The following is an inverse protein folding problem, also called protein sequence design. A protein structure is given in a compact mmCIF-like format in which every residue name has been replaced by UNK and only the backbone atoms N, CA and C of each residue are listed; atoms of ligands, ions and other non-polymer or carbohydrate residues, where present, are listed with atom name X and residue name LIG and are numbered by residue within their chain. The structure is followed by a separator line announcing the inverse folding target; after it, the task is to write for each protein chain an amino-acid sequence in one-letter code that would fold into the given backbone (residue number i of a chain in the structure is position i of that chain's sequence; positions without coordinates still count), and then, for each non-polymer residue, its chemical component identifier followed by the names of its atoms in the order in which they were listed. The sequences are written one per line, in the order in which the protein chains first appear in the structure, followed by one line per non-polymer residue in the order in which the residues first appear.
data_IF_277200132132
#
_entry.id   IF_277200132132
#
_cell.length_a   1.000
_cell.length_b   1.000
_cell.length_c   1.000
_cell.angle_alpha   90.00
_cell.angle_beta   90.00
_cell.angle_gamma   90.00
#
_symmetry.space_group_name_H-M   'P 1'
#
loop_
_entity.id
_entity.type
_entity.pdbx_description
1 polymer ?
#
# COMPACT_ATOMS: atom_id res chain seq x y z
N UNK A 1 -12.20 29.06 -37.12
CA UNK A 1 -12.52 30.36 -37.87
C UNK A 1 -13.58 30.73 -39.01
N UNK A 2 -13.02 30.06 -39.73
CA UNK A 2 -13.82 30.22 -41.24
C UNK A 2 -15.60 30.45 -41.51
N UNK A 3 -15.95 28.80 -40.18
CA UNK A 3 -17.06 28.34 -39.94
C UNK A 3 -17.79 29.77 -39.34
N UNK A 4 -17.22 30.23 -38.37
CA UNK A 4 -17.88 31.85 -37.50
C UNK A 4 -17.72 32.98 -38.15
N UNK A 5 -16.74 33.10 -39.37
CA UNK A 5 -16.90 33.87 -40.08
C UNK A 5 -18.33 34.06 -41.19
N UNK A 6 -18.81 32.37 -41.48
CA UNK A 6 -19.72 32.20 -42.47
C UNK A 6 -21.07 32.16 -41.72
N UNK A 7 -20.92 31.76 -40.68
CA UNK A 7 -22.59 31.09 -39.81
C UNK A 7 -22.30 31.77 -38.52
N UNK A 8 -23.77 32.36 -38.47
CA UNK A 8 -24.06 32.39 -37.29
C UNK A 8 -24.66 31.78 -35.62
N UNK A 9 -25.22 30.30 -36.45
CA UNK A 9 -25.39 29.48 -35.66
C UNK A 9 -24.24 29.10 -34.85
N UNK A 10 -25.04 28.58 -33.78
CA UNK A 10 -23.50 27.82 -32.57
C UNK A 10 -22.89 26.87 -33.06
N UNK A 11 -21.97 26.61 -33.06
CA UNK A 11 -20.74 24.99 -33.42
C UNK A 11 -20.89 24.22 -32.20
N UNK A 12 -21.07 23.30 -32.13
CA UNK A 12 -20.43 22.17 -31.78
C UNK A 12 -19.22 21.24 -31.76
N UNK A 13 -18.52 20.57 -31.06
CA UNK A 13 -17.14 19.88 -31.69
C UNK A 13 -17.61 18.45 -31.21
N UNK A 14 -17.00 17.91 -31.63
CA UNK A 14 -16.49 16.40 -31.29
C UNK A 14 -15.65 15.58 -31.76
N UNK A 15 -14.78 15.34 -31.33
CA UNK A 15 -13.05 15.20 -31.61
C UNK A 15 -13.22 13.11 -30.95
N UNK A 16 -12.59 12.62 -31.62
CA UNK A 16 -11.73 11.40 -31.77
C UNK A 16 -10.17 11.31 -31.47
N UNK A 17 -10.10 10.17 -30.56
CA UNK A 17 -8.04 10.44 -29.70
C UNK A 17 -7.49 9.39 -30.43
N UNK A 18 -7.50 9.16 -31.66
CA UNK A 18 -6.64 8.44 -32.44
C UNK A 18 -5.29 8.57 -32.02
N UNK A 19 -4.55 9.83 -31.91
CA UNK A 19 -3.61 10.49 -32.00
C UNK A 19 -3.04 10.89 -30.63
N UNK A 20 -4.68 10.51 -29.34
CA UNK A 20 -3.67 11.78 -28.35
C UNK A 20 -4.27 12.70 -28.07
N UNK A 21 -4.84 13.85 -29.38
CA UNK A 21 -4.86 15.01 -28.77
C UNK A 21 -6.42 15.40 -29.42
N UNK A 22 -7.48 14.80 -28.65
CA UNK A 22 -9.27 15.19 -28.85
C UNK A 22 -9.11 16.10 -27.80
N UNK A 23 -8.26 16.22 -26.66
CA UNK A 23 -8.24 17.27 -25.42
C UNK A 23 -8.28 18.48 -25.74
N UNK A 24 -7.18 18.24 -26.62
CA UNK A 24 -6.10 19.79 -27.29
C UNK A 24 -7.14 20.05 -28.18
N UNK A 25 -7.23 19.35 -29.30
CA UNK A 25 -8.73 19.94 -30.45
C UNK A 25 -9.81 20.62 -30.09
N UNK A 26 -10.13 19.78 -29.06
CA UNK A 26 -11.52 20.50 -28.74
C UNK A 26 -11.02 22.34 -27.51
N UNK A 27 -9.97 22.10 -27.00
CA UNK A 27 -9.65 23.47 -26.48
C UNK A 27 -9.40 24.58 -27.48
N UNK A 28 -8.51 23.88 -28.57
CA UNK A 28 -8.31 25.04 -29.76
C UNK A 28 -9.69 25.60 -30.60
N UNK A 29 -10.59 24.30 -30.45
CA UNK A 29 -12.09 25.02 -31.39
C UNK A 29 -12.81 25.50 -30.28
N UNK A 30 -12.74 25.57 -29.16
CA UNK A 30 -13.47 26.06 -27.82
C UNK A 30 -12.55 28.25 -28.06
N UNK A 31 -11.43 28.15 -28.36
CA UNK A 31 -10.27 29.38 -28.16
C UNK A 31 -10.93 29.98 -29.64
N UNK A 32 -11.15 29.11 -30.82
CA UNK A 32 -11.52 29.95 -32.05
C UNK A 32 -13.20 30.06 -32.12
N UNK A 33 -13.82 29.92 -31.20
CA UNK A 33 -15.11 30.18 -31.02
C UNK A 33 -16.64 29.18 -30.93
N UNK A 34 -15.77 27.66 -30.34
CA UNK A 34 -17.32 27.14 -30.82
C UNK A 34 -17.61 27.35 -29.71
N UNK A 35 -19.22 26.77 -29.41
CA UNK A 35 -19.60 27.47 -28.16
C UNK A 35 -20.33 25.82 -27.53
N UNK A 36 -20.01 24.60 -28.49
CA UNK A 36 -20.08 23.23 -27.28
C UNK A 36 -19.15 21.86 -27.84
N UNK A 37 -19.08 21.72 -26.78
CA UNK A 37 -18.12 20.48 -26.61
C UNK A 37 -18.47 19.42 -26.55
N UNK A 38 -18.68 18.19 -27.46
CA UNK A 38 -19.21 16.97 -27.18
C UNK A 38 -17.84 16.26 -26.43
N UNK A 39 -18.14 15.32 -24.89
CA UNK A 39 -16.78 14.82 -24.69
C UNK A 39 -17.42 13.74 -23.55
N UNK A 40 -16.40 12.50 -22.95
CA UNK A 40 -17.37 11.37 -22.61
C UNK A 40 -16.19 11.60 -21.25
N UNK A 41 -17.04 10.80 -20.02
CA UNK A 41 -16.34 10.75 -18.58
C UNK A 41 -14.96 9.82 -19.17
N UNK A 42 -14.24 9.80 -18.61
CA UNK A 42 -12.50 9.30 -18.56
C UNK A 42 -11.99 9.10 -20.61
N UNK A 43 -12.91 10.00 -20.46
CA UNK A 43 -12.64 9.82 -22.54
C UNK A 43 -12.99 8.65 -23.32
N UNK A 44 -14.03 8.13 -22.78
CA UNK A 44 -14.40 6.69 -23.28
C UNK A 44 -15.22 7.09 -24.70
N UNK A 45 -15.27 5.75 -25.58
CA UNK A 45 -15.79 5.72 -27.07
C UNK A 45 -14.75 4.88 -27.83
N UNK A 46 -15.41 4.99 -29.33
CA UNK A 46 -14.71 4.17 -30.38
C UNK A 46 -13.69 4.25 -30.60
N UNK A 47 -12.75 3.20 -30.56
CA UNK A 47 -11.50 3.16 -31.47
C UNK A 47 -10.61 3.43 -30.08
N UNK A 48 -10.18 4.73 -30.03
CA UNK A 48 -9.18 5.47 -29.06
C UNK A 48 -9.76 6.10 -28.05
N UNK A 49 -11.15 6.35 -27.90
CA UNK A 49 -12.38 7.06 -27.43
C UNK A 49 -12.20 8.61 -27.91
N UNK A 50 -12.76 9.35 -27.01
CA UNK A 50 -13.00 10.50 -27.53
C UNK A 50 -12.56 11.86 -26.96
N UNK A 51 -12.63 12.90 -26.43
CA UNK A 51 -12.04 14.25 -25.84
C UNK A 51 -12.37 13.46 -24.15
N UNK A 52 -11.48 14.04 -23.24
CA UNK A 52 -11.83 13.23 -21.79
C UNK A 52 -12.86 14.31 -21.21
N UNK A 53 -13.84 14.70 -20.53
CA UNK A 53 -14.37 15.76 -19.46
C UNK A 53 -13.28 15.95 -18.68
N UNK A 54 -12.83 14.81 -17.80
CA UNK A 54 -12.13 15.49 -16.55
C UNK A 54 -10.48 16.72 -17.26
N UNK A 55 -10.06 16.28 -18.36
CA UNK A 55 -9.58 17.19 -18.70
C UNK A 55 -9.61 18.01 -19.32
N UNK A 56 -10.45 18.26 -20.03
CA UNK A 56 -11.03 19.43 -20.49
C UNK A 56 -11.50 20.60 -19.68
N UNK A 57 -12.63 20.38 -18.68
CA UNK A 57 -12.80 21.28 -17.39
C UNK A 57 -11.53 21.65 -16.55
N UNK A 58 -10.30 20.43 -16.31
CA UNK A 58 -9.32 20.81 -15.47
C UNK A 58 -8.41 21.71 -16.71
N UNK A 59 -8.79 21.64 -17.55
CA UNK A 59 -7.59 22.65 -18.52
C UNK A 59 -8.41 23.87 -18.62
N UNK A 60 -9.67 23.94 -18.91
CA UNK A 60 -10.72 25.13 -19.12
C UNK A 60 -10.43 26.11 -17.45
N UNK A 61 -10.21 25.71 -16.19
CA UNK A 61 -10.26 26.16 -15.13
C UNK A 61 -9.05 26.71 -15.32
N UNK A 62 -7.75 25.78 -14.84
CA UNK A 62 -6.41 25.77 -14.58
C UNK A 62 -5.39 26.71 -15.32
N UNK A 63 -5.64 26.21 -16.48
CA UNK A 63 -4.76 27.14 -17.73
C UNK A 63 -5.46 27.82 -18.45
N UNK A 64 -7.45 28.22 -19.15
CA UNK A 64 -7.37 29.26 -19.33
C UNK A 64 -8.45 29.92 -18.48
N UNK A 65 -8.23 29.76 -17.06
CA UNK A 65 -8.82 30.50 -16.28
C UNK A 65 -10.63 31.19 -16.28
N UNK A 66 -11.10 29.82 -16.98
CA UNK A 66 -12.39 30.06 -17.44
C UNK A 66 -13.18 28.79 -16.23
N UNK A 67 -14.32 29.21 -15.37
CA UNK A 67 -14.58 28.75 -14.61
C UNK A 67 -16.03 28.56 -15.07
N UNK A 68 -16.34 27.10 -14.56
CA UNK A 68 -17.48 26.43 -15.51
C UNK A 68 -18.55 26.44 -14.00
N UNK A 69 -19.66 26.40 -14.05
CA UNK A 69 -20.65 26.03 -13.41
C UNK A 69 -20.40 24.54 -13.04
N UNK A 70 -19.99 23.72 -12.72
CA UNK A 70 -19.38 22.30 -12.51
C UNK A 70 -18.60 22.21 -11.03
N UNK A 71 -18.88 21.36 -10.90
CA UNK A 71 -18.25 20.95 -8.98
C UNK A 71 -17.16 19.94 -9.70
N UNK A 72 -16.08 20.49 -9.30
CA UNK A 72 -14.90 19.97 -9.76
C UNK A 72 -14.60 18.87 -8.85
N UNK A 73 -14.99 19.30 -7.87
CA UNK A 73 -14.54 17.72 -6.75
C UNK A 73 -14.97 16.71 -7.12
N UNK A 74 -16.21 16.04 -8.24
CA UNK A 74 -16.57 14.83 -8.09
C UNK A 74 -15.66 14.13 -9.30
N UNK A 75 -14.97 15.07 -9.51
CA UNK A 75 -14.65 14.06 -11.01
C UNK A 75 -13.79 12.63 -10.38
N UNK A 76 -12.51 12.71 -9.65
CA UNK A 76 -12.01 11.84 -9.24
C UNK A 76 -13.67 10.36 -9.05
N UNK A 77 -13.93 10.61 -8.17
CA UNK A 77 -15.53 9.81 -7.58
C UNK A 77 -16.51 9.00 -9.10
N UNK A 78 -16.78 10.22 -9.67
CA UNK A 78 -17.19 10.06 -11.27
C UNK A 78 -16.70 9.39 -12.19
N UNK A 79 -15.36 9.40 -12.21
CA UNK A 79 -14.41 8.25 -13.00
C UNK A 79 -14.66 7.21 -12.64
N UNK A 80 -14.10 7.09 -11.23
CA UNK A 80 -14.09 5.43 -10.45
C UNK A 80 -15.70 4.69 -10.98
N UNK A 81 -16.73 5.69 -10.33
CA UNK A 81 -17.96 5.13 -10.65
C UNK A 81 -18.11 4.71 -12.33
N UNK A 82 -17.59 5.33 -13.18
CA UNK A 82 -18.00 4.61 -14.61
C UNK A 82 -17.19 3.42 -14.90
N UNK A 83 -16.24 3.55 -14.33
CA UNK A 83 -14.77 2.61 -14.69
C UNK A 83 -15.71 1.24 -13.83
N UNK A 84 -15.78 1.45 -12.79
CA UNK A 84 -16.48 0.48 -12.39
C UNK A 84 -17.74 -0.36 -12.75
N UNK A 85 -18.88 0.65 -13.35
CA UNK A 85 -20.22 0.08 -14.06
C UNK A 85 -19.67 -0.26 -15.66
N UNK A 86 -19.05 0.25 -16.32
CA UNK A 86 -18.40 -0.40 -17.71
C UNK A 86 -17.30 -1.36 -17.50
N UNK A 87 -16.74 -2.29 -16.76
CA UNK A 87 -15.68 -2.60 -16.74
C UNK A 87 -14.40 -2.44 -17.17
N UNK A 88 -14.19 -0.98 -17.86
CA UNK A 88 -13.21 -0.34 -18.45
C UNK A 88 -12.16 -0.08 -17.37
N UNK A 89 -11.25 -0.60 -16.65
CA UNK A 89 -10.41 -0.41 -15.89
C UNK A 89 -9.73 1.01 -16.36
N UNK A 90 -9.18 2.17 -15.82
CA UNK A 90 -8.44 3.35 -16.13
C UNK A 90 -7.04 2.98 -15.52
N UNK A 91 -6.26 3.73 -16.55
CA UNK A 91 -5.02 3.46 -16.81
C UNK A 91 -4.68 4.58 -15.61
N UNK A 92 -3.74 4.03 -14.55
CA UNK A 92 -3.18 4.65 -13.67
C UNK A 92 -2.75 5.52 -13.39
N UNK A 93 -1.94 6.02 -14.39
CA UNK A 93 -1.34 7.38 -15.12
C UNK A 93 -2.60 7.95 -15.92
N UNK A 94 -3.70 8.03 -16.09
CA UNK A 94 -4.67 8.38 -16.67
C UNK A 94 -4.55 10.44 -16.00
N UNK A 95 -4.28 11.03 -16.67
CA UNK A 95 -4.39 12.34 -16.73
C UNK A 95 -5.65 13.02 -15.39
N UNK A 96 -5.22 13.61 -14.73
CA UNK A 96 -6.69 13.95 -13.87
C UNK A 96 -7.14 13.54 -12.30
N UNK A 97 -7.48 11.95 -13.46
CA UNK A 97 -8.37 11.20 -12.61
C UNK A 97 -7.49 9.29 -12.15
N UNK A 98 -6.80 9.59 -12.68
CA UNK A 98 -5.67 8.63 -12.62
C UNK A 98 -5.27 8.16 -11.26
N UNK A 99 -5.17 6.40 -10.70
CA UNK A 99 -4.30 6.73 -9.34
C UNK A 99 -2.47 6.74 -8.99
N UNK A 100 -2.19 7.42 -9.78
CA UNK A 100 -1.32 8.05 -10.15
C UNK A 100 -1.07 9.03 -10.43
N UNK A 101 -2.29 10.23 -10.54
CA UNK A 101 -2.22 11.63 -11.16
C UNK A 101 -1.96 12.30 -9.78
N UNK A 102 -1.69 11.96 -8.65
CA UNK A 102 -1.06 12.89 -7.46
C UNK A 102 -0.29 11.90 -6.72
N UNK A 103 0.96 10.98 -7.34
CA UNK A 103 1.05 10.04 -6.53
C UNK A 103 2.92 10.37 -6.71
N UNK A 104 3.24 10.67 -5.61
CA UNK A 104 5.17 10.68 -5.44
C UNK A 104 5.91 9.65 -4.62
N UNK A 105 6.93 9.13 -5.78
CA UNK A 105 7.39 8.63 -5.27
C UNK A 105 9.15 9.09 -4.41
N UNK A 106 9.77 9.71 -5.33
CA UNK A 106 11.16 10.16 -5.72
C UNK A 106 11.38 10.81 -4.32
N UNK A 107 12.07 10.97 -3.69
CA UNK A 107 12.46 11.51 -2.32
C UNK A 107 12.66 13.12 -2.66
N UNK A 108 13.13 13.28 -3.96
CA UNK A 108 13.27 15.07 -4.43
C UNK A 108 11.86 15.83 -4.25
N UNK A 109 11.19 14.98 -5.29
CA UNK A 109 9.34 15.64 -5.61
C UNK A 109 8.77 15.58 -3.93
N UNK A 110 8.74 14.67 -3.53
CA UNK A 110 8.27 14.20 -1.76
C UNK A 110 8.69 15.49 -0.73
N UNK A 111 9.98 15.71 -0.94
CA UNK A 111 10.30 17.23 -0.22
C UNK A 111 9.96 18.33 -0.79
N UNK A 112 10.50 18.30 -2.14
CA UNK A 112 9.27 19.54 -3.09
C UNK A 112 8.25 19.70 -2.68
N UNK A 113 7.12 18.43 -2.37
CA UNK A 113 5.65 18.66 -2.74
C UNK A 113 5.38 18.65 -0.86
N UNK A 114 5.91 19.37 -0.03
CA UNK A 114 6.06 18.73 1.49
C UNK A 114 5.98 20.47 1.77
N UNK A 115 6.86 21.02 0.87
CA UNK A 115 7.33 22.42 1.36
C UNK A 115 6.42 23.38 0.26
N UNK A 116 6.69 22.84 -0.50
CA UNK A 116 5.40 23.94 -1.17
C UNK A 116 4.42 22.74 -2.74
N UNK A 117 3.25 22.56 -2.32
CA UNK A 117 3.05 21.67 -3.75
C UNK A 117 2.96 21.85 -4.77
N UNK A 118 3.07 23.25 -5.38
CA UNK A 118 2.66 24.01 -6.46
C UNK A 118 4.11 23.56 -7.32
N UNK A 119 5.77 23.34 -6.18
CA UNK A 119 6.69 22.41 -7.02
C UNK A 119 6.26 21.91 -8.29
N UNK A 120 5.63 20.70 -7.93
CA UNK A 120 5.07 19.38 -8.78
C UNK A 120 3.39 19.01 -9.31
N UNK A 121 2.93 20.10 -8.69
CA UNK A 121 1.43 19.87 -8.89
C UNK A 121 1.06 21.24 -9.39
N UNK A 122 0.42 21.22 -10.62
CA UNK A 122 0.06 22.34 -11.55
C UNK A 122 -1.27 22.45 -10.97
N UNK A 123 -2.00 21.79 -10.14
CA UNK A 123 -3.35 21.55 -9.78
C UNK A 123 -3.66 20.68 -8.47
N UNK A 124 -4.37 20.72 -7.42
CA UNK A 124 -4.20 20.63 -6.10
C UNK A 124 -5.38 19.09 -6.61
N UNK A 125 -4.96 18.04 -5.64
CA UNK A 125 -5.61 17.16 -5.96
C UNK A 125 -6.91 17.18 -5.31
N UNK A 126 -7.31 18.11 -4.35
CA UNK A 126 -8.82 18.65 -3.43
C UNK A 126 -9.69 19.10 -5.16
N UNK A 127 -8.77 20.05 -6.11
CA UNK A 127 -10.12 20.27 -6.90
C UNK A 127 -10.69 19.50 -7.43
N UNK A 128 -10.29 17.84 -7.78
CA UNK A 128 -10.84 17.32 -8.82
C UNK A 128 -11.34 16.22 -7.63
N UNK A 129 -11.33 16.03 -5.99
CA UNK A 129 -11.86 15.36 -5.27
C UNK A 129 -10.80 13.60 -5.59
N UNK A 130 -9.58 14.56 -5.77
CA UNK A 130 -8.59 13.17 -5.53
C UNK A 130 -7.63 13.56 -3.95
N UNK A 131 -7.18 12.89 -3.90
CA UNK A 131 -5.75 12.70 -2.76
C UNK A 131 -4.62 12.73 -2.77
N UNK A 132 -3.51 13.24 -2.25
CA UNK A 132 -1.95 13.13 -2.61
C UNK A 132 -1.81 12.20 -2.01
N UNK A 133 -0.64 11.15 -2.37
CA UNK A 133 -0.09 9.88 -2.23
C UNK A 133 1.00 9.80 -2.48
N UNK A 134 2.04 9.46 -1.37
CA UNK A 134 3.69 9.08 -1.25
C UNK A 134 3.50 7.91 -1.01
N UNK A 135 4.01 7.22 -2.41
CA UNK A 135 4.16 5.95 -2.35
C UNK A 135 5.98 5.85 -2.19
N UNK A 136 5.45 4.61 -1.49
CA UNK A 136 7.15 4.17 -1.00
C UNK A 136 7.83 3.03 -1.54
N UNK A 137 8.98 2.63 -2.05
CA UNK A 137 9.32 1.74 -3.07
C UNK A 137 10.96 2.08 -2.83
N UNK A 138 11.68 1.61 -4.37
CA UNK A 138 12.99 1.77 -4.43
C UNK A 138 13.67 2.77 -4.67
N UNK A 139 13.05 4.01 -4.63
CA UNK A 139 13.85 5.51 -5.04
C UNK A 139 13.22 6.34 -3.48
N UNK A 140 12.40 5.86 -2.91
CA UNK A 140 11.72 6.47 -1.52
C UNK A 140 12.99 6.63 -0.72
N UNK A 141 13.31 8.01 -0.57
CA UNK A 141 14.26 8.65 0.60
C UNK A 141 13.67 8.73 2.02
N UNK A 142 14.99 8.60 2.80
CA UNK A 142 14.69 8.64 4.36
C UNK A 142 13.84 9.94 4.88
N UNK A 143 13.58 10.66 4.13
CA UNK A 143 12.45 11.76 4.52
C UNK A 143 11.32 11.65 4.09
N UNK A 144 10.66 10.86 3.27
CA UNK A 144 9.45 10.03 2.93
C UNK A 144 8.95 9.70 3.93
N UNK A 145 9.88 8.44 4.31
CA UNK A 145 9.41 7.28 5.09
C UNK A 145 9.33 8.25 6.29
N UNK A 146 10.23 8.97 7.22
CA UNK A 146 10.12 10.01 8.11
C UNK A 146 8.87 10.64 8.55
N UNK A 147 8.55 11.78 7.16
CA UNK A 147 7.07 11.95 7.16
C UNK A 147 6.08 11.49 7.24
N UNK A 148 5.97 10.66 6.72
CA UNK A 148 4.66 9.22 6.27
C UNK A 148 4.69 8.61 8.40
N UNK A 149 6.25 8.16 8.90
CA UNK A 149 5.85 7.32 10.04
C UNK A 149 5.48 9.12 11.93
N UNK A 150 5.60 9.92 11.24
CA UNK A 150 5.38 10.97 12.03
C UNK A 150 3.95 11.38 11.48
N UNK A 151 3.16 11.47 10.44
CA UNK A 151 1.71 11.28 10.28
C UNK A 151 1.14 10.24 10.99
N UNK A 152 1.58 9.37 10.95
CA UNK A 152 0.79 8.40 11.95
C UNK A 152 1.42 8.16 13.12
N UNK A 153 1.67 9.31 13.48
CA UNK A 153 2.44 9.25 15.02
C UNK A 153 3.26 7.90 15.75
N UNK A 154 3.88 7.83 14.74
CA UNK A 154 4.88 6.17 14.81
C UNK A 154 6.04 6.92 15.41
N UNK A 155 6.72 7.17 16.57
CA UNK A 155 8.53 7.27 16.96
C UNK A 155 9.23 6.21 16.80
N UNK A 156 10.34 6.32 16.27
CA UNK A 156 11.35 5.27 16.40
C UNK A 156 12.39 6.08 16.72
N UNK A 157 13.34 5.32 17.23
CA UNK A 157 14.45 5.53 17.57
C UNK A 157 15.56 5.62 16.33
N UNK A 158 16.65 5.79 15.81
CA UNK A 158 17.61 5.71 14.86
C UNK A 158 17.95 4.77 14.14
N UNK A 159 18.31 3.68 15.22
CA UNK A 159 18.46 2.48 14.64
C UNK A 159 17.31 1.75 14.23
N UNK A 160 16.01 1.75 15.26
CA UNK A 160 14.90 1.22 14.44
C UNK A 160 14.46 1.97 13.68
N UNK A 161 14.45 2.88 13.03
CA UNK A 161 14.24 4.06 11.82
C UNK A 161 15.08 3.34 10.72
N UNK A 162 16.50 3.37 10.50
CA UNK A 162 17.42 2.06 9.87
C UNK A 162 17.01 1.31 9.41
N UNK A 163 16.77 -0.02 10.24
CA UNK A 163 15.92 -1.28 10.27
C UNK A 163 14.72 -0.96 9.30
N UNK A 164 13.57 -0.31 10.09
CA UNK A 164 12.18 -0.01 9.16
C UNK A 164 13.00 0.61 7.42
N UNK A 165 13.83 1.58 7.39
CA UNK A 165 13.82 2.15 6.25
C UNK A 165 14.31 0.88 4.99
N UNK A 166 15.31 0.20 5.95
CA UNK A 166 16.25 -0.59 5.16
C UNK A 166 15.03 -2.05 4.58
N UNK A 167 14.23 -2.23 5.35
CA UNK A 167 13.35 -3.53 4.98
C UNK A 167 11.95 -2.77 3.72
N UNK A 168 12.02 -1.25 4.00
CA UNK A 168 11.22 -0.84 2.30
C UNK A 168 12.12 -0.97 1.50
N UNK A 169 13.31 -0.60 1.81
CA UNK A 169 14.13 -0.52 -0.09
C UNK A 169 14.13 -2.11 -0.10
N UNK A 170 14.17 -3.18 0.45
CA UNK A 170 14.51 -4.62 -0.35
C UNK A 170 13.26 -5.02 -1.23
N UNK A 171 12.22 -4.40 -0.10
CA UNK A 171 10.53 -4.80 -0.65
C UNK A 171 10.77 -4.22 -2.21
N UNK A 172 11.12 -2.79 -1.93
CA UNK A 172 11.11 -2.09 -3.22
C UNK A 172 12.38 -2.79 -4.04
N UNK A 173 13.41 -2.92 -4.24
CA UNK A 173 14.18 -3.60 -4.49
C UNK A 173 13.49 -4.95 -5.40
N UNK A 174 12.84 -5.28 -4.70
CA UNK A 174 12.09 -6.80 -5.01
C UNK A 174 10.72 -6.39 -6.45
N UNK A 175 10.47 -5.14 -6.47
CA UNK A 175 9.70 -4.68 -7.08
C UNK A 175 8.36 -4.05 -6.48
N UNK A 176 8.16 -4.39 -5.47
CA UNK A 176 7.06 -4.20 -4.35
C UNK A 176 6.91 -2.60 -4.28
N UNK A 177 5.99 -2.29 -4.65
CA UNK A 177 5.22 -1.47 -3.56
C UNK A 177 4.64 -1.26 -2.00
N UNK A 178 5.09 -0.33 -1.19
CA UNK A 178 5.01 -0.31 -0.49
C UNK A 178 3.87 0.32 0.40
N UNK A 179 2.86 -0.27 0.81
CA UNK A 179 1.75 0.67 1.38
C UNK A 179 1.68 1.27 2.81
N UNK A 180 1.04 2.39 2.76
CA UNK A 180 0.91 2.91 3.94
C UNK A 180 0.58 1.59 5.50
N UNK A 181 -0.23 1.03 4.88
CA UNK A 181 -0.12 0.00 6.05
C UNK A 181 0.74 -1.02 5.81
N UNK A 182 1.48 -1.69 5.00
CA UNK A 182 3.10 -2.20 5.03
C UNK A 182 3.76 -1.39 5.73
N UNK A 183 4.01 0.11 5.69
CA UNK A 183 4.73 0.87 6.20
C UNK A 183 4.71 0.46 8.37
N UNK A 184 3.04 0.94 8.54
CA UNK A 184 2.62 1.11 9.71
C UNK A 184 2.82 -0.38 10.56
N UNK A 185 3.01 -1.59 9.77
CA UNK A 185 3.03 -2.83 10.07
C UNK A 185 4.42 -3.32 10.53
N UNK A 186 5.22 -3.05 9.62
CA UNK A 186 6.74 -3.19 9.82
C UNK A 186 7.59 -2.45 11.37
N UNK A 187 7.00 -1.32 11.00
CA UNK A 187 7.27 -0.24 12.00
C UNK A 187 6.80 -0.62 13.13
N UNK A 188 6.03 -1.06 13.81
CA UNK A 188 4.71 -1.35 14.86
C UNK A 188 5.62 -3.38 14.93
N UNK A 189 6.03 -4.11 14.39
CA UNK A 189 7.24 -5.26 14.21
C UNK A 189 8.58 -4.61 15.03
N UNK A 190 8.87 -3.51 14.38
CA UNK A 190 10.21 -3.35 15.00
C UNK A 190 10.29 -2.99 16.63
N UNK A 191 8.95 -1.80 16.50
CA UNK A 191 9.01 -1.75 17.95
C UNK A 191 9.14 -2.51 18.86
N UNK A 192 8.05 -3.76 18.57
CA UNK A 192 7.72 -4.47 19.38
C UNK A 192 9.25 -5.49 19.88
N UNK A 193 9.79 -5.70 18.26
CA UNK A 193 11.10 -6.72 18.67
C UNK A 193 12.40 -5.77 19.57
N UNK A 194 12.11 -4.77 19.48
CA UNK A 194 13.43 -3.74 20.27
C UNK A 194 13.42 -4.07 21.78
N UNK A 195 11.89 -4.76 22.75
CA UNK A 195 11.98 -5.04 24.25
C UNK A 195 12.77 -6.35 24.23
N UNK A 196 12.83 -6.48 25.15
CA UNK A 196 13.99 -7.66 25.79
C UNK A 196 13.12 -9.05 24.77
N UNK A 197 13.46 -9.76 24.21
CA UNK A 197 13.14 -10.62 23.82
C UNK A 197 13.94 -12.00 24.56
N UNK A 198 13.55 -12.97 25.58
CA UNK A 198 13.58 -14.03 26.43
C UNK A 198 13.91 -15.10 25.15
N UNK A 199 12.91 -15.06 24.24
CA UNK A 199 12.87 -16.17 23.19
C UNK A 199 13.35 -15.29 21.80
N UNK A 200 14.48 -15.78 21.37
CA UNK A 200 14.61 -15.46 20.16
C UNK A 200 14.75 -16.31 18.40
N UNK A 201 14.37 -16.35 17.45
CA UNK A 201 14.67 -17.50 16.36
C UNK A 201 15.70 -17.04 15.64
N UNK A 202 16.89 -18.17 15.76
CA UNK A 202 17.85 -18.19 15.48
C UNK A 202 17.72 -19.25 13.76
N UNK A 203 16.72 -19.98 13.57
CA UNK A 203 16.81 -20.80 12.43
C UNK A 203 15.15 -21.54 12.30
N UNK A 204 14.64 -21.52 10.83
CA UNK A 204 13.62 -22.69 10.65
C UNK A 204 13.80 -22.55 9.54
N UNK A 205 13.58 -24.42 9.44
CA UNK A 205 14.00 -25.17 8.17
C UNK A 205 11.97 -25.86 7.62
N UNK A 206 11.46 -26.08 6.85
CA UNK A 206 10.18 -26.51 6.73
C UNK A 206 10.18 -27.28 5.55
N UNK A 207 9.80 -28.74 5.74
CA UNK A 207 9.84 -29.36 4.81
C UNK A 207 7.91 -29.85 4.99
N UNK A 208 7.61 -29.74 3.45
CA UNK A 208 6.06 -29.71 3.24
C UNK A 208 5.82 -30.16 1.64
N UNK A 209 4.22 -30.53 1.75
CA UNK A 209 4.63 -31.32 -0.02
C UNK A 209 3.32 -32.59 0.41
N UNK A 210 2.65 -32.99 -1.14
CA UNK A 210 1.84 -33.25 -1.22
C UNK A 210 1.38 -35.28 -0.83
N UNK A 211 2.61 -35.54 -0.37
CA UNK A 211 3.12 -36.88 -0.08
C UNK A 211 4.39 -36.99 0.99
N UNK A 212 4.85 -35.82 1.59
CA UNK A 212 5.33 -35.65 2.64
C UNK A 212 4.32 -35.25 4.14
N UNK A 213 5.11 -35.54 5.37
CA UNK A 213 3.98 -35.29 6.25
C UNK A 213 5.03 -33.89 6.78
N UNK A 214 4.02 -32.46 6.66
CA UNK A 214 4.54 -31.60 7.24
C UNK A 214 5.49 -31.49 8.39
N UNK A 215 6.66 -31.07 8.02
CA UNK A 215 7.41 -30.80 9.39
C UNK A 215 8.73 -29.94 9.48
N UNK A 216 8.67 -29.51 10.65
CA UNK A 216 9.48 -28.01 10.65
C UNK A 216 10.51 -28.17 11.58
N UNK A 217 11.53 -27.60 11.15
CA UNK A 217 12.52 -28.00 12.18
C UNK A 217 13.12 -26.46 12.75
N UNK A 218 13.25 -26.47 13.87
CA UNK A 218 12.88 -24.66 14.30
C UNK A 218 14.10 -25.19 15.63
N UNK A 219 15.22 -23.83 15.25
CA UNK A 219 15.90 -23.25 16.07
C UNK A 219 15.92 -21.94 16.72
N UNK A 220 15.66 -21.86 18.37
CA UNK A 220 15.62 -20.87 18.99
C UNK A 220 16.78 -20.36 20.15
N UNK A 221 17.09 -18.84 20.50
CA UNK A 221 17.98 -18.72 21.32
C UNK A 221 16.88 -18.60 22.39
N UNK A 222 16.87 -19.41 24.04
CA UNK A 222 16.22 -19.46 24.68
C UNK A 222 17.17 -18.55 26.41
N UNK A 223 17.01 -17.58 26.46
CA UNK A 223 17.77 -17.06 27.62
C UNK A 223 19.42 -16.95 27.24
N UNK A 224 19.78 -16.88 25.68
CA UNK A 224 21.56 -17.16 25.66
C UNK A 224 21.71 -18.42 25.59
N UNK A 225 20.69 -19.42 25.76
CA UNK A 225 20.71 -21.01 25.58
C UNK A 225 20.21 -21.39 24.26
N UNK A 226 20.98 -21.62 23.03
CA UNK A 226 20.27 -22.31 21.59
C UNK A 226 19.78 -23.66 22.25
N UNK A 227 18.20 -24.03 21.69
CA UNK A 227 17.85 -25.20 21.37
C UNK A 227 17.45 -25.34 19.60
N UNK A 228 17.05 -26.81 19.89
CA UNK A 228 16.59 -26.73 18.14
C UNK A 228 15.87 -28.12 18.15
N UNK A 229 14.66 -28.24 17.80
CA UNK A 229 13.98 -29.76 17.23
C UNK A 229 13.22 -29.66 16.48
N UNK A 230 12.27 -31.10 16.00
CA UNK A 230 12.44 -31.08 14.79
C UNK A 230 10.45 -31.64 15.30
N UNK A 231 9.56 -30.94 14.94
CA UNK A 231 8.56 -31.61 14.98
C UNK A 231 7.40 -31.83 13.44
N UNK A 232 6.43 -32.40 13.53
CA UNK A 232 5.29 -32.91 12.79
C UNK A 232 4.30 -32.30 12.71
N UNK A 233 3.33 -31.79 12.03
CA UNK A 233 1.71 -31.31 11.82
C UNK A 233 1.08 -31.38 10.95
N UNK A 234 0.26 -30.91 11.10
CA UNK A 234 -1.26 -31.22 10.35
C UNK A 234 -0.52 -30.04 8.78
N UNK A 235 -0.05 -29.66 9.07
CA UNK A 235 0.51 -28.02 7.92
C UNK A 235 1.91 -27.61 8.71
N UNK A 236 2.68 -26.78 7.60
CA UNK A 236 3.80 -26.28 7.82
C UNK A 236 3.49 -25.56 9.28
N UNK A 237 2.79 -24.32 8.99
CA UNK A 237 2.75 -23.59 10.51
C UNK A 237 2.57 -24.46 11.80
N UNK A 238 1.37 -25.88 12.13
CA UNK A 238 1.62 -26.52 12.86
C UNK A 238 2.99 -27.06 13.33
N UNK A 239 3.30 -27.33 12.38
CA UNK A 239 4.29 -28.14 12.37
C UNK A 239 5.80 -27.70 13.60
N UNK A 240 5.68 -26.24 12.73
CA UNK A 240 6.84 -25.20 13.56
C UNK A 240 6.09 -25.02 14.90
N UNK A 241 4.54 -24.62 15.01
CA UNK A 241 4.30 -24.11 16.64
C UNK A 241 4.24 -25.94 17.32
N UNK A 242 4.44 -26.90 16.82
CA UNK A 242 4.65 -28.15 17.75
C UNK A 242 5.91 -27.77 18.34
N UNK A 243 7.27 -27.52 17.15
CA UNK A 243 8.72 -27.75 17.69
C UNK A 243 8.85 -26.18 18.71
N UNK A 244 8.08 -25.13 18.54
CA UNK A 244 8.22 -23.89 19.32
C UNK A 244 7.83 -24.66 21.03
N UNK A 245 6.27 -25.45 20.89
CA UNK A 245 6.18 -25.85 21.85
C UNK A 245 6.81 -27.02 22.78
N UNK A 246 7.51 -28.25 21.92
CA UNK A 246 8.72 -28.74 22.32
C UNK A 246 9.72 -27.87 23.30
N UNK A 247 10.24 -26.86 22.84
CA UNK A 247 11.61 -26.06 22.62
C UNK A 247 11.40 -25.27 24.61
N UNK A 248 9.47 -24.90 24.93
CA UNK A 248 9.57 -24.19 25.58
C UNK A 248 8.66 -24.70 26.90
N UNK A 249 8.50 -26.10 26.39
CA UNK A 249 7.78 -27.18 27.64
C UNK A 249 8.33 -26.90 28.85
N UNK A 250 9.57 -27.15 29.14
CA UNK A 250 10.40 -26.54 30.22
C UNK A 250 9.97 -25.35 31.18
N UNK A 251 9.92 -24.67 30.42
CA UNK A 251 9.69 -22.62 30.82
C UNK A 251 8.06 -22.42 31.01
N UNK A 252 6.93 -22.96 29.67
CA UNK A 252 5.41 -22.79 29.73
C UNK A 252 4.89 -23.18 28.91
N UNK A 253 3.79 -23.88 29.93
CA UNK A 253 2.78 -24.32 28.61
C UNK A 253 2.13 -23.33 28.03
N UNK A 254 1.80 -23.71 26.33
CA UNK A 254 1.19 -22.35 25.47
C UNK A 254 0.25 -22.90 24.43
N UNK A 255 -1.21 -22.17 24.47
CA UNK A 255 -2.15 -22.25 24.20
C UNK A 255 -2.14 -21.47 23.06
N UNK A 256 -2.29 -22.07 21.67
CA UNK A 256 -2.94 -21.05 21.15
C UNK A 256 -4.27 -20.68 20.90
N UNK A 257 -5.05 -19.57 21.15
CA UNK A 257 -6.59 -19.89 21.13
C UNK A 257 -7.35 -18.91 19.86
N UNK A 258 -6.24 -17.96 19.10
CA UNK A 258 -6.52 -17.29 17.96
C UNK A 258 -5.76 -17.32 17.23
N UNK A 259 -5.77 -17.49 15.71
CA UNK A 259 -4.97 -17.30 14.76
C UNK A 259 -5.71 -16.65 13.85
N UNK A 260 -5.44 -15.63 13.20
CA UNK A 260 -5.96 -14.90 12.13
C UNK A 260 -4.59 -14.72 11.10
N UNK A 261 -4.86 -14.31 9.88
CA UNK A 261 -3.77 -14.71 8.77
C UNK A 261 -4.61 -13.80 7.93
N UNK A 262 -4.30 -11.84 7.43
CA UNK A 262 -4.67 -11.27 6.38
C UNK A 262 -3.23 -10.68 5.46
N UNK A 263 -3.56 -10.43 4.47
CA UNK A 263 -3.06 -10.21 2.99
C UNK A 263 -3.07 -8.87 3.24
N UNK A 264 -1.99 -7.92 3.41
CA UNK A 264 -2.39 -5.98 3.42
C UNK A 264 -2.29 -5.97 2.71
N UNK A 265 -1.67 -6.58 1.25
CA UNK A 265 -1.53 -5.91 -0.32
C UNK A 265 -1.98 -7.06 -1.14
N UNK A 266 -2.61 -7.33 -2.05
CA UNK A 266 -3.39 -8.22 -3.27
C UNK A 266 -2.35 -8.18 -3.69
N UNK A 267 -2.07 -9.83 -4.71
CA UNK A 267 -1.03 -10.59 -5.33
C UNK A 267 -0.90 -11.82 -4.83
N UNK A 268 0.15 -12.36 -5.36
CA UNK A 268 0.86 -13.35 -5.11
C UNK A 268 2.18 -13.24 -4.28
N UNK A 269 2.37 -11.66 -4.03
CA UNK A 269 3.84 -11.75 -3.36
C UNK A 269 3.45 -10.61 -2.13
N UNK A 270 1.99 -10.55 -1.91
CA UNK A 270 2.03 -9.68 -1.07
C UNK A 270 2.01 -10.08 0.73
N UNK A 271 1.98 -8.78 1.50
CA UNK A 271 2.99 -9.39 2.84
C UNK A 271 1.54 -9.60 3.62
N UNK A 272 1.70 -10.82 4.31
CA UNK A 272 0.93 -11.59 5.47
C UNK A 272 1.46 -10.71 6.26
N UNK A 273 -0.17 -10.46 7.51
CA UNK A 273 -0.04 -9.99 8.24
C UNK A 273 -0.42 -11.43 9.70
N UNK A 274 -0.19 -11.59 10.45
CA UNK A 274 -0.48 -12.31 11.52
C UNK A 274 -0.35 -12.26 12.72
N UNK A 275 -1.95 -12.24 13.08
CA UNK A 275 -2.60 -12.13 14.71
C UNK A 275 -2.78 -13.22 15.54
N UNK A 276 -2.13 -13.26 16.50
CA UNK A 276 -2.89 -14.32 17.17
C UNK A 276 -2.74 -14.00 18.67
N UNK A 277 -3.66 -14.83 19.60
CA UNK A 277 -4.05 -14.66 21.01
C UNK A 277 -3.41 -16.26 21.23
N UNK A 278 -2.56 -16.12 22.24
CA UNK A 278 -2.19 -17.39 22.58
C UNK A 278 -2.49 -17.26 24.47
N UNK A 279 -2.23 -18.05 25.61
CA UNK A 279 -2.71 -18.22 26.45
C UNK A 279 -1.43 -19.57 27.34
N UNK A 280 -1.08 -18.89 28.39
CA UNK A 280 -0.13 -20.15 28.99
C UNK A 280 -1.38 -21.02 30.07
N UNK A 281 -0.41 -22.32 30.68
CA UNK A 281 -1.55 -22.91 31.33
C UNK A 281 -1.75 -22.02 32.73
N UNK A 282 -1.64 -21.01 32.96
CA UNK A 282 -2.01 -20.28 34.08
C UNK A 282 -3.03 -19.05 33.90
N UNK A 283 -3.58 -19.08 32.68
CA UNK A 283 -4.56 -18.23 32.31
C UNK A 283 -4.15 -16.38 32.50
N UNK A 284 -2.69 -15.95 31.52
CA UNK A 284 -2.48 -15.47 31.51
C UNK A 284 -2.69 -15.51 30.05
N UNK A 285 -3.18 -14.42 29.44
CA UNK A 285 -3.11 -14.38 27.40
C UNK A 285 -2.38 -13.28 27.03
N UNK A 286 -1.96 -13.13 25.51
CA UNK A 286 -1.02 -12.03 25.13
C UNK A 286 -1.20 -12.43 23.89
N UNK A 287 -1.66 -11.40 23.13
CA UNK A 287 -1.49 -10.87 21.78
C UNK A 287 -0.31 -10.74 20.90
N UNK A 288 0.12 -10.79 20.37
CA UNK A 288 1.38 -11.43 19.26
C UNK A 288 1.19 -11.29 17.67
N UNK A 289 1.96 -10.37 17.16
CA UNK A 289 1.41 -9.87 15.52
C UNK A 289 2.78 -9.57 14.88
N UNK A 290 2.73 -10.18 13.94
CA UNK A 290 4.22 -9.41 13.22
C UNK A 290 3.66 -9.87 11.28
N UNK A 291 4.54 -9.59 10.91
CA UNK A 291 4.46 -9.26 8.91
C UNK A 291 5.40 -9.26 8.44
N UNK A 292 5.37 -10.44 7.41
CA UNK A 292 6.56 -10.66 6.24
C UNK A 292 5.78 -11.35 4.65
N UNK A 293 6.73 -11.39 4.30
CA UNK A 293 6.18 -11.96 2.81
C UNK A 293 6.26 -13.19 2.67
N UNK A 294 6.98 -13.99 3.66
CA UNK A 294 6.82 -15.41 4.12
C UNK A 294 5.74 -15.81 5.11
N UNK A 295 4.31 -16.33 4.49
CA UNK A 295 3.41 -16.73 5.95
C UNK A 295 3.52 -16.95 6.71
N UNK A 296 4.50 -18.53 6.73
CA UNK A 296 4.73 -19.03 7.71
C UNK A 296 6.05 -18.34 9.00
N UNK A 297 6.94 -17.86 8.48
CA UNK A 297 7.63 -16.61 9.22
C UNK A 297 6.88 -15.85 9.51
N UNK A 298 5.98 -14.94 9.02
CA UNK A 298 5.06 -14.11 9.76
C UNK A 298 4.18 -15.04 10.90
N UNK A 299 3.56 -16.05 11.03
CA UNK A 299 2.68 -16.97 12.00
C UNK A 299 4.33 -17.47 12.79
N UNK A 300 5.05 -17.55 12.70
CA UNK A 300 5.87 -17.89 13.73
C UNK A 300 6.56 -17.16 14.82
N UNK A 301 6.34 -15.81 13.85
CA UNK A 301 7.00 -14.40 14.65
C UNK A 301 5.81 -13.65 15.43
N UNK A 302 4.90 -13.97 14.99
CA UNK A 302 3.80 -13.42 15.64
C UNK A 302 3.19 -14.29 17.09
N UNK A 303 3.29 -15.57 17.19
CA UNK A 303 3.73 -16.62 18.18
C UNK A 303 4.55 -16.00 19.07
N UNK A 304 6.47 -16.57 18.68
CA UNK A 304 6.92 -15.59 19.55
C UNK A 304 7.21 -14.29 20.11
N UNK A 305 6.36 -13.89 19.34
CA UNK A 305 5.96 -12.36 20.14
C UNK A 305 5.09 -12.33 21.35
N UNK A 306 4.02 -12.93 20.98
CA UNK A 306 2.88 -13.62 22.40
C UNK A 306 3.78 -14.43 23.27
N UNK A 307 4.20 -14.91 22.84
CA UNK A 307 4.87 -15.87 24.17
C UNK A 307 6.21 -15.02 24.64
N UNK A 308 6.73 -14.32 24.37
CA UNK A 308 7.47 -13.04 24.67
C UNK A 308 6.73 -12.10 25.54
N UNK A 309 6.01 -11.83 25.50
CA UNK A 309 4.73 -11.07 26.23
C UNK A 309 4.34 -11.58 27.57
N UNK A 310 4.20 -12.90 27.23
CA UNK A 310 3.56 -13.53 28.46
C UNK A 310 4.68 -13.92 29.51
N UNK A 311 6.06 -14.09 29.59
CA UNK A 311 6.99 -14.29 29.96
C UNK A 311 7.78 -12.83 30.44
N UNK A 312 7.12 -11.90 29.68
CA UNK A 312 7.99 -10.06 30.32
C UNK A 312 6.62 -9.78 31.42
N UNK A 313 5.17 -10.86 31.58
CA UNK A 313 3.89 -10.23 32.26
C UNK A 313 4.46 -10.83 33.82
N UNK A 314 5.17 -12.40 33.61
CA UNK A 314 5.38 -13.17 34.82
C UNK A 314 6.45 -12.72 35.80
N UNK A 315 7.82 -11.94 34.96
CA UNK A 315 8.76 -11.04 35.45
C UNK A 315 8.41 -9.65 36.32
N UNK A 316 7.65 -9.48 36.85
CA UNK A 316 6.68 -7.68 37.24
C UNK A 316 5.61 -8.34 37.66
#
# INVERSE_FOLDING_TARGET
TNLKERYTTPISVHFHNDFGLATANTLTAIECGANQAHVTINGMGERTGNASLEELIVALHAAYNIDLDIDTTQLYSLSEFVGRITGIKMPVNKPIVGANAFAHESGIHVHGVLNNALTYEPISPELVGHSRRIVLGKHTGANAVKSKLEHYNIDLTEKQFQTVFNQIKALGDKGKTVTDDDLRAIAITEISSAKETPIKLEGLGILSGAVVSPTATVKLNINGKLKETSCTGVGPVDAAINAIRELIQDTMDIELEEYNLEAITGGTDALAEVFVISSDGEGNKSTGRATNDDVIMASILAVLDSINKILLMEKN
#
